data_IF_745289191355
#
_entry.id   IF_745289191355
#
_cell.length_a   1.000
_cell.length_b   1.000
_cell.length_c   1.000
_cell.angle_alpha   90.00
_cell.angle_beta   90.00
_cell.angle_gamma   90.00
#
_symmetry.space_group_name_H-M   'P 1'
#
loop_
_entity.id
_entity.type
_entity.pdbx_description
1 polymer ?
#
# COMPACT_ATOMS: atom_id res chain seq x y z
N UNK A 1 23.73 -5.14 7.17
CA UNK A 1 23.62 -4.79 8.49
C UNK A 1 22.25 -4.16 9.15
N UNK A 2 21.18 -5.37 8.71
CA UNK A 2 19.90 -5.02 9.44
C UNK A 2 19.87 -4.84 11.06
N UNK A 3 20.19 -4.75 11.74
CA UNK A 3 19.52 -4.49 13.27
C UNK A 3 18.38 -5.16 13.43
N UNK A 4 18.61 -6.70 13.86
CA UNK A 4 17.34 -7.37 14.65
C UNK A 4 16.95 -6.23 15.88
N UNK A 5 16.03 -6.24 16.12
CA UNK A 5 15.07 -5.57 16.79
C UNK A 5 15.98 -6.49 18.15
N UNK A 6 16.32 -5.54 19.79
CA UNK A 6 16.87 -6.44 20.69
C UNK A 6 15.19 -6.84 21.32
N UNK A 7 15.42 -8.20 21.49
CA UNK A 7 14.11 -9.05 22.68
C UNK A 7 14.89 -8.26 24.20
N UNK A 8 14.56 -6.96 24.42
CA UNK A 8 14.62 -6.20 25.82
C UNK A 8 13.86 -5.50 26.76
N UNK A 9 12.65 -5.21 25.95
CA UNK A 9 11.11 -5.16 26.85
C UNK A 9 10.13 -5.47 26.66
N UNK A 10 9.12 -5.98 26.97
CA UNK A 10 7.73 -6.17 26.81
C UNK A 10 7.24 -4.72 26.79
N UNK A 11 7.49 -4.44 25.69
CA UNK A 11 6.33 -3.16 24.94
C UNK A 11 4.79 -3.01 24.97
N UNK A 12 3.94 -2.44 26.40
CA UNK A 12 2.76 -2.18 26.58
C UNK A 12 2.25 -1.88 24.93
N UNK A 13 1.90 -2.48 24.02
CA UNK A 13 1.09 -2.48 22.69
C UNK A 13 -0.01 -1.52 22.68
N UNK A 14 -0.38 -0.34 22.67
CA UNK A 14 -1.73 -0.24 22.38
C UNK A 14 -2.61 -1.41 22.12
N UNK A 15 -4.06 -1.31 22.77
CA UNK A 15 -4.89 -2.14 22.01
C UNK A 15 -5.27 -2.30 20.79
N UNK A 16 -5.73 -1.45 20.02
CA UNK A 16 -5.62 -1.41 18.59
C UNK A 16 -4.58 -1.57 17.62
N UNK A 17 -3.44 -1.88 18.58
CA UNK A 17 -1.76 -2.09 17.32
C UNK A 17 -2.39 -2.91 16.40
N UNK A 18 -1.82 -2.76 14.97
CA UNK A 18 -1.47 -3.81 14.42
C UNK A 18 -0.39 -4.26 14.34
N UNK A 19 0.18 -5.82 14.68
CA UNK A 19 1.56 -5.80 14.46
C UNK A 19 1.73 -6.67 13.07
N UNK A 20 2.88 -6.47 12.29
CA UNK A 20 3.48 -6.99 11.08
C UNK A 20 4.40 -7.60 11.29
N UNK A 21 4.98 -8.74 10.98
CA UNK A 21 6.27 -9.34 10.59
C UNK A 21 6.82 -8.03 9.51
N UNK A 22 8.49 -8.12 9.78
CA UNK A 22 9.24 -7.47 8.65
C UNK A 22 8.73 -7.64 7.24
N UNK A 23 8.70 -8.53 6.81
CA UNK A 23 8.06 -9.61 5.46
C UNK A 23 6.90 -8.82 5.00
N UNK A 24 6.07 -9.31 5.85
CA UNK A 24 4.54 -8.44 5.45
C UNK A 24 4.69 -6.92 5.43
N UNK A 25 5.03 -5.91 6.48
CA UNK A 25 5.50 -4.90 6.38
C UNK A 25 6.49 -4.09 5.16
N UNK A 26 7.13 -5.46 4.68
CA UNK A 26 7.81 -4.65 3.47
C UNK A 26 6.32 -4.93 2.23
N UNK A 27 6.02 -5.86 2.07
CA UNK A 27 4.82 -6.43 1.29
C UNK A 27 3.99 -5.58 1.08
N UNK A 28 3.53 -4.78 2.43
CA UNK A 28 2.65 -3.33 2.57
C UNK A 28 2.89 -2.80 1.96
N UNK A 29 4.35 -2.38 2.19
CA UNK A 29 4.47 -0.84 1.52
C UNK A 29 5.06 -0.60 0.33
N UNK A 30 5.30 -2.04 -0.33
CA UNK A 30 5.57 -2.49 -1.88
C UNK A 30 4.25 -2.39 -2.45
N UNK A 31 3.26 -2.76 -1.91
CA UNK A 31 1.93 -2.34 -2.39
C UNK A 31 1.28 -1.04 -2.51
N UNK A 32 1.54 -0.05 -1.51
CA UNK A 32 1.05 1.18 -1.02
C UNK A 32 1.87 1.98 -2.17
N UNK A 33 3.43 1.61 -3.08
CA UNK A 33 4.13 1.91 -3.63
C UNK A 33 3.44 2.54 -5.08
N UNK A 34 3.18 0.84 -5.50
CA UNK A 34 2.07 0.49 -6.48
C UNK A 34 1.03 1.35 -6.84
N UNK A 35 0.27 1.41 -5.87
CA UNK A 35 -0.75 2.62 -5.67
C UNK A 35 -0.31 3.58 -5.80
N UNK A 36 0.38 4.57 -5.08
CA UNK A 36 0.88 5.84 -5.58
C UNK A 36 1.07 6.40 -6.98
N UNK A 37 2.02 5.24 -7.20
CA UNK A 37 2.58 5.18 -8.96
C UNK A 37 1.28 5.40 -9.82
N UNK A 38 0.52 4.11 -9.63
CA UNK A 38 -0.81 4.37 -10.37
C UNK A 38 -1.51 5.70 -10.55
N UNK A 39 -1.69 6.42 -8.92
CA UNK A 39 -2.08 7.26 -9.07
C UNK A 39 -1.92 8.76 -9.52
N UNK A 40 -0.50 8.74 -9.83
CA UNK A 40 0.43 9.57 -10.40
C UNK A 40 -0.06 9.19 -11.81
N UNK A 41 0.40 8.02 -12.23
CA UNK A 41 -0.04 8.12 -14.21
C UNK A 41 -0.92 8.79 -14.27
N UNK A 42 -2.39 8.57 -13.09
CA UNK A 42 -3.47 9.39 -13.70
C UNK A 42 -3.68 10.55 -13.63
N UNK A 43 -3.01 11.63 -12.73
CA UNK A 43 -2.71 12.93 -13.02
C UNK A 43 -2.23 13.06 -14.21
N UNK A 44 -0.96 12.08 -14.52
CA UNK A 44 0.36 12.81 -15.61
C UNK A 44 -0.63 12.78 -16.90
N UNK A 45 -1.57 11.62 -16.96
CA UNK A 45 -2.50 11.71 -18.28
C UNK A 45 -3.67 12.54 -18.54
N UNK A 46 -4.27 13.19 -17.09
CA UNK A 46 -4.89 14.32 -16.92
C UNK A 46 -4.14 15.43 -17.63
N UNK A 47 -3.02 15.90 -17.07
CA UNK A 47 -1.79 17.09 -17.58
C UNK A 47 -1.44 16.98 -19.23
N UNK A 48 -1.58 15.55 -19.19
CA UNK A 48 -1.18 15.58 -20.79
C UNK A 48 -2.30 15.62 -21.75
N UNK A 49 -3.58 16.00 -21.27
CA UNK A 49 -5.00 15.39 -22.01
C UNK A 49 -5.55 14.59 -22.24
N UNK A 50 -5.08 13.55 -21.26
CA UNK A 50 -5.66 11.93 -22.16
C UNK A 50 -7.54 12.07 -22.08
N UNK A 51 -8.04 10.75 -23.17
CA UNK A 51 -8.99 10.42 -23.31
C UNK A 51 -9.53 9.89 -22.38
N UNK A 52 -10.75 9.98 -22.32
CA UNK A 52 -11.74 9.17 -21.59
C UNK A 52 -11.61 7.86 -21.12
N UNK A 53 -11.26 6.94 -21.87
CA UNK A 53 -11.10 5.76 -22.79
C UNK A 53 -9.83 5.60 -21.57
N UNK A 54 -8.84 6.11 -21.89
CA UNK A 54 -7.35 5.51 -21.32
C UNK A 54 -7.45 6.12 -19.62
N UNK A 55 -8.25 7.39 -19.74
CA UNK A 55 -8.40 7.59 -17.88
C UNK A 55 -9.09 6.50 -17.49
N UNK A 56 -10.18 5.74 -17.80
CA UNK A 56 -11.25 4.90 -17.20
C UNK A 56 -10.04 3.99 -16.67
N UNK A 57 -8.69 3.29 -18.11
CA UNK A 57 -7.66 1.96 -17.78
C UNK A 57 -7.77 2.87 -16.97
N UNK A 58 -6.22 3.59 -16.71
CA UNK A 58 -6.07 3.94 -15.33
C UNK A 58 -6.45 4.28 -14.11
N UNK A 59 -7.49 4.62 -14.06
CA UNK A 59 -8.79 4.70 -13.18
C UNK A 59 -9.12 3.08 -12.41
N UNK A 60 -8.94 2.16 -13.16
CA UNK A 60 -9.06 0.98 -13.53
C UNK A 60 -7.86 0.08 -12.54
N UNK A 61 -6.58 0.36 -12.97
CA UNK A 61 -5.14 0.71 -12.15
C UNK A 61 -5.12 0.66 -11.14
N UNK A 62 -5.49 1.99 -10.91
CA UNK A 62 -5.37 2.62 -9.48
C UNK A 62 -5.94 1.36 -8.52
N UNK A 63 -7.65 1.80 -8.79
CA UNK A 63 -8.09 0.49 -8.12
C UNK A 63 -8.21 -0.45 -7.87
N UNK A 64 -7.12 -1.68 -9.08
CA UNK A 64 -6.58 -2.55 -8.49
C UNK A 64 -5.77 -2.79 -7.93
N UNK A 65 -4.94 -1.76 -7.67
CA UNK A 65 -3.55 -1.57 -6.84
C UNK A 65 -4.05 -1.14 -5.68
N UNK A 66 -4.95 -0.49 -5.15
CA UNK A 66 -5.31 -0.19 -3.87
C UNK A 66 -5.94 -1.21 -3.24
N UNK A 67 -7.19 -1.57 -4.07
CA UNK A 67 -7.91 -3.59 -3.36
C UNK A 67 -6.90 -4.56 -2.94
N UNK A 68 -5.28 -4.53 -3.82
CA UNK A 68 -4.17 -5.25 -3.47
C UNK A 68 -3.52 -5.07 -1.79
N UNK A 69 -3.42 -3.12 -2.20
CA UNK A 69 -2.71 -2.52 -0.70
C UNK A 69 -3.36 -3.04 0.45
N UNK A 70 -4.85 -2.68 0.30
CA UNK A 70 -5.75 -3.04 1.54
C UNK A 70 -5.86 -4.68 2.03
N UNK A 71 -5.24 -5.97 1.66
CA UNK A 71 -5.38 -7.28 2.31
C UNK A 71 -4.56 -7.35 3.46
N UNK A 72 -4.27 -6.25 4.46
CA UNK A 72 -4.15 -6.45 5.78
C UNK A 72 -5.11 -5.96 6.45
N UNK A 73 -6.46 -5.60 6.17
CA UNK A 73 -7.40 -5.10 6.43
C UNK A 73 -8.28 -6.00 6.82
N UNK A 74 -8.22 -7.63 6.90
CA UNK A 74 -8.95 -8.38 6.19
C UNK A 74 -8.52 -9.24 7.57
N UNK A 75 -7.28 -9.65 7.75
CA UNK A 75 -6.54 -10.12 8.82
C UNK A 75 -7.48 -10.09 9.96
N UNK A 76 -8.92 -10.63 10.53
CA UNK A 76 -9.35 -10.20 12.07
C UNK A 76 -10.90 -10.43 11.70
N UNK A 77 -11.88 -10.68 10.34
CA UNK A 77 -12.94 -10.87 10.79
C UNK A 77 -13.43 -12.36 10.08
#
# INVERSE_FOLDING_TARGET
MMTRGDAGAAVALPADAVVLTADEAADLSDRIYQMRCAAEDVATALDEGAGVPELRELCGELIRAARAADGWRRVGV
#
